data_IF_491118137202
#
_entry.id   IF_491118137202
#
_cell.length_a   1.000
_cell.length_b   1.000
_cell.length_c   1.000
_cell.angle_alpha   90.00
_cell.angle_beta   90.00
_cell.angle_gamma   90.00
#
_symmetry.space_group_name_H-M   'P 1'
#
loop_
_entity.id
_entity.type
_entity.pdbx_description
1 polymer ?
#
# COMPACT_ATOMS: atom_id res chain seq x y z
N UNK A 1 -3.35 18.68 -12.50
CA UNK A 1 -3.11 18.35 -10.72
C UNK A 1 -4.61 18.77 -10.47
N UNK A 2 -5.17 17.81 -9.22
CA UNK A 2 -5.89 18.63 -8.35
C UNK A 2 -5.85 19.83 -7.86
N UNK A 3 -7.09 20.70 -7.58
CA UNK A 3 -6.95 21.53 -7.19
C UNK A 3 -6.86 21.84 -5.24
N UNK A 4 -6.75 21.05 -4.66
CA UNK A 4 -6.39 20.03 -3.76
C UNK A 4 -5.48 19.20 -3.32
N UNK A 5 -4.66 19.85 -2.35
CA UNK A 5 -3.64 19.29 -1.80
C UNK A 5 -4.10 17.10 -1.83
N UNK A 6 -3.14 16.08 -1.74
CA UNK A 6 -3.71 15.07 -2.00
C UNK A 6 -2.24 14.31 -0.75
N UNK A 7 -3.01 13.18 0.26
CA UNK A 7 -3.01 12.23 0.72
C UNK A 7 -1.74 11.15 -0.01
N UNK A 8 -0.56 10.92 0.16
CA UNK A 8 0.19 9.93 -0.66
C UNK A 8 0.34 8.47 0.51
N UNK A 9 -0.51 7.41 0.37
CA UNK A 9 -1.38 6.62 1.04
C UNK A 9 -0.40 5.23 0.84
N UNK A 10 0.90 5.72 0.35
CA UNK A 10 2.13 4.68 0.15
C UNK A 10 3.12 5.38 -0.12
N UNK A 11 4.58 5.20 0.88
CA UNK A 11 5.43 5.85 0.69
C UNK A 11 6.40 4.84 1.44
N UNK A 12 7.66 4.82 0.54
CA UNK A 12 8.50 4.42 1.32
C UNK A 12 9.80 4.25 1.49
N UNK A 13 10.36 4.79 2.87
CA UNK A 13 12.19 5.61 2.93
C UNK A 13 12.81 4.53 3.43
N UNK A 14 13.70 4.63 3.37
CA UNK A 14 14.93 3.91 3.83
C UNK A 14 16.47 4.42 4.25
N UNK A 15 16.97 3.76 5.17
CA UNK A 15 18.24 3.95 5.26
C UNK A 15 19.23 2.49 5.61
N UNK A 16 20.13 2.28 4.66
CA UNK A 16 20.71 0.69 4.66
C UNK A 16 21.54 0.98 6.04
N UNK A 17 21.84 2.12 6.24
CA UNK A 17 23.18 2.56 7.57
C UNK A 17 22.24 2.23 9.19
N UNK A 18 21.07 2.13 9.06
CA UNK A 18 20.39 1.85 10.06
C UNK A 18 19.41 0.54 10.17
N UNK A 19 18.67 0.03 8.71
CA UNK A 19 17.87 -0.70 8.68
C UNK A 19 18.64 -1.78 7.60
N UNK A 20 18.99 -2.94 7.94
CA UNK A 20 19.29 -4.17 6.49
C UNK A 20 18.40 -4.30 5.44
N UNK A 21 18.56 -4.38 4.47
CA UNK A 21 17.33 -4.04 3.05
C UNK A 21 18.29 -4.64 2.19
N UNK A 22 18.08 -6.31 2.02
CA UNK A 22 19.08 -6.86 1.44
C UNK A 22 18.48 -7.22 0.17
N UNK A 23 17.59 -6.90 -0.12
CA UNK A 23 16.78 -6.91 -1.55
C UNK A 23 17.49 -5.59 -2.62
N UNK A 24 17.28 -4.69 -1.37
CA UNK A 24 18.20 -3.34 -2.74
C UNK A 24 19.28 -3.55 -2.65
N UNK A 25 20.32 -4.48 -2.13
CA UNK A 25 21.64 -4.07 -2.06
C UNK A 25 22.14 -4.28 -4.22
N UNK A 26 22.78 -3.72 -4.68
CA UNK A 26 23.14 -3.16 -5.73
C UNK A 26 22.49 -3.17 -6.76
N UNK A 27 21.25 -2.68 -6.24
CA UNK A 27 20.45 -1.93 -6.67
C UNK A 27 20.60 -0.24 -7.37
N UNK A 28 20.82 -0.14 -8.59
CA UNK A 28 21.02 1.65 -9.02
C UNK A 28 20.03 2.49 -8.43
N UNK A 29 18.87 2.12 -7.97
CA UNK A 29 18.05 2.67 -8.07
C UNK A 29 17.60 2.85 -6.71
N UNK A 30 17.67 1.51 -6.10
CA UNK A 30 17.28 1.27 -4.43
C UNK A 30 18.62 1.09 -3.68
N UNK A 31 20.03 0.44 -3.89
CA UNK A 31 21.18 0.63 -3.30
C UNK A 31 21.44 2.05 -2.68
N UNK A 32 20.60 3.06 -2.10
CA UNK A 32 21.32 4.28 -1.65
C UNK A 32 20.01 4.66 -0.85
N UNK A 33 20.03 5.49 0.11
CA UNK A 33 19.11 6.13 1.39
C UNK A 33 17.84 6.76 0.24
N UNK A 34 16.86 6.51 0.98
CA UNK A 34 15.64 7.62 0.61
C UNK A 34 15.12 8.19 2.10
N UNK A 35 15.46 9.46 2.46
CA UNK A 35 14.47 10.11 3.08
C UNK A 35 13.76 11.28 2.84
N UNK A 36 12.62 11.45 3.22
CA UNK A 36 11.83 12.52 3.29
C UNK A 36 12.18 13.33 2.31
N UNK A 37 13.06 13.82 2.34
CA UNK A 37 13.79 15.66 2.03
C UNK A 37 13.52 14.80 0.64
N UNK A 38 14.00 13.85 0.16
CA UNK A 38 14.10 12.81 -1.23
C UNK A 38 12.46 12.93 -2.04
N UNK A 39 11.84 12.80 -1.03
CA UNK A 39 10.84 12.66 -1.36
C UNK A 39 9.97 13.73 -1.54
N UNK A 40 10.09 15.30 -1.14
CA UNK A 40 9.91 16.68 -1.11
C UNK A 40 10.48 16.99 -2.34
N UNK A 41 11.21 16.42 -2.49
CA UNK A 41 12.11 17.16 -4.12
C UNK A 41 11.37 16.55 -5.20
N UNK A 42 11.21 15.17 -4.76
CA UNK A 42 10.07 14.37 -6.08
C UNK A 42 8.80 14.52 -6.52
N UNK A 43 8.00 15.14 -5.46
CA UNK A 43 6.77 15.66 -5.23
C UNK A 43 6.71 16.42 -6.56
N UNK A 44 8.13 17.28 -7.01
CA UNK A 44 7.44 18.45 -7.53
C UNK A 44 6.69 19.35 -7.28
N UNK A 45 5.48 19.59 -8.54
CA UNK A 45 4.04 20.50 -8.30
C UNK A 45 2.93 20.31 -7.27
N UNK A 46 3.21 18.81 -6.88
CA UNK A 46 2.47 18.04 -6.13
C UNK A 46 2.42 18.27 -4.79
N UNK A 47 0.90 18.91 -4.10
CA UNK A 47 1.27 19.04 -3.16
C UNK A 47 0.53 18.29 -2.19
N UNK A 48 1.30 17.94 -1.10
CA UNK A 48 0.92 16.79 -0.39
C UNK A 48 0.59 17.07 0.80
N UNK A 49 -0.44 16.69 1.41
CA UNK A 49 -0.89 17.08 2.85
C UNK A 49 -0.06 16.18 3.89
N UNK A 50 -0.24 14.70 3.62
CA UNK A 50 -0.26 14.03 4.40
C UNK A 50 0.62 12.80 3.93
N UNK A 51 1.12 11.92 4.41
CA UNK A 51 1.77 11.07 3.68
C UNK A 51 1.52 9.23 4.95
N UNK A 52 1.18 8.45 4.23
CA UNK A 52 1.66 7.12 5.13
C UNK A 52 2.12 5.86 4.56
N UNK A 53 3.54 5.57 5.60
CA UNK A 53 4.62 5.28 5.08
C UNK A 53 4.29 3.55 5.53
N UNK A 54 4.71 2.79 4.65
CA UNK A 54 4.45 1.27 4.80
C UNK A 54 5.59 0.46 4.83
N UNK A 55 5.79 -0.65 5.25
CA UNK A 55 7.34 -1.30 5.81
C UNK A 55 7.95 -1.66 4.19
N UNK A 56 9.26 -1.75 4.43
CA UNK A 56 10.33 -2.13 2.97
C UNK A 56 10.83 -3.18 2.81
N UNK A 57 10.24 -4.14 3.40
CA UNK A 57 10.81 -5.30 3.26
C UNK A 57 11.89 -5.09 3.90
N UNK A 58 12.34 -4.76 5.47
CA UNK A 58 13.59 -5.36 5.99
C UNK A 58 13.91 -6.36 6.31
N UNK A 59 15.17 -6.80 6.66
CA UNK A 59 15.51 -8.15 6.55
C UNK A 59 14.99 -8.45 7.98
N UNK A 60 13.71 -9.44 7.72
CA UNK A 60 13.07 -9.90 9.17
C UNK A 60 13.55 -11.36 9.04
N UNK A 61 14.07 -12.07 8.27
CA UNK A 61 14.25 -13.60 7.84
C UNK A 61 15.22 -14.28 9.12
N UNK A 62 15.31 -13.67 10.01
CA UNK A 62 16.42 -14.29 10.71
C UNK A 62 16.25 -14.58 11.81
N UNK A 63 14.68 -14.33 12.84
CA UNK A 63 14.24 -14.69 13.25
C UNK A 63 14.53 -13.22 14.81
N UNK A 64 15.09 -12.14 14.29
CA UNK A 64 15.14 -11.18 15.48
C UNK A 64 14.80 -10.03 13.92
N UNK A 65 13.47 -9.73 13.75
CA UNK A 65 13.10 -8.59 12.53
C UNK A 65 13.19 -7.35 13.25
N UNK A 66 13.95 -6.76 12.27
CA UNK A 66 14.30 -4.95 12.36
C UNK A 66 13.04 -4.22 12.23
N UNK A 67 11.94 -5.29 12.56
CA UNK A 67 10.49 -4.33 12.36
C UNK A 67 10.31 -3.09 13.28
N UNK A 68 10.90 -3.28 14.37
CA UNK A 68 10.76 -2.00 14.94
C UNK A 68 11.90 -1.02 15.00
N UNK A 69 13.46 -1.45 14.50
CA UNK A 69 14.45 -0.27 14.41
C UNK A 69 13.60 0.19 12.71
N UNK A 70 12.88 -0.27 12.23
CA UNK A 70 12.14 0.42 10.78
C UNK A 70 11.38 1.59 11.34
N UNK A 71 10.64 0.95 11.91
CA UNK A 71 9.53 1.78 12.64
C UNK A 71 10.38 2.85 13.27
N UNK A 72 10.82 2.80 14.48
CA UNK A 72 11.94 4.29 14.93
C UNK A 72 12.74 5.11 14.03
N UNK A 73 12.95 4.18 12.59
CA UNK A 73 13.67 5.19 12.20
C UNK A 73 12.81 5.88 11.11
N UNK A 74 11.55 5.51 10.68
CA UNK A 74 9.97 6.32 10.32
C UNK A 74 9.40 7.54 11.10
N UNK A 75 9.81 6.77 12.45
CA UNK A 75 9.46 8.13 13.86
C UNK A 75 10.26 9.33 13.62
N UNK A 76 11.59 8.87 13.41
CA UNK A 76 12.72 10.03 13.23
C UNK A 76 12.87 10.92 12.04
N UNK A 77 12.30 9.87 10.87
CA UNK A 77 12.26 11.05 9.43
C UNK A 77 10.62 11.92 10.03
N UNK A 78 9.45 11.54 10.47
CA UNK A 78 8.16 11.88 10.85
C UNK A 78 8.49 13.66 11.88
N UNK A 79 9.69 13.27 12.80
CA UNK A 79 10.39 14.36 13.29
C UNK A 79 10.61 15.59 12.16
N UNK A 80 11.61 14.91 11.20
CA UNK A 80 11.87 16.05 10.18
C UNK A 80 10.69 16.55 9.04
N UNK A 81 9.63 15.46 8.80
CA UNK A 81 8.93 16.22 7.89
C UNK A 81 7.22 15.54 8.53
N UNK A 82 6.28 16.19 9.44
CA UNK A 82 5.63 15.89 10.44
C UNK A 82 3.78 15.59 8.91
N UNK A 83 4.23 15.71 8.17
CA UNK A 83 3.46 15.16 6.93
C UNK A 83 3.16 13.73 6.65
N UNK A 84 3.94 13.29 7.99
CA UNK A 84 4.02 11.37 8.01
C UNK A 84 3.30 11.36 8.89
N UNK A 85 2.24 10.76 9.05
CA UNK A 85 1.06 10.64 9.93
C UNK A 85 1.02 9.00 10.18
N UNK A 86 1.05 8.20 9.60
CA UNK A 86 0.90 6.68 9.78
C UNK A 86 2.01 5.85 9.16
N UNK A 87 2.31 5.01 10.30
CA UNK A 87 3.14 3.78 9.55
C UNK A 87 2.45 2.14 9.41
N UNK A 88 2.58 1.62 8.52
CA UNK A 88 1.92 0.53 8.18
C UNK A 88 3.29 -0.05 8.16
N UNK A 89 3.41 -1.09 9.32
CA UNK A 89 4.40 -1.42 10.20
C UNK A 89 4.50 -2.87 10.08
N UNK A 90 5.75 -3.46 9.37
CA UNK A 90 5.57 -5.62 8.90
C UNK A 90 5.25 -5.86 10.96
N UNK A 91 4.43 -7.06 11.05
CA UNK A 91 4.47 -7.82 12.08
C UNK A 91 3.89 -9.20 11.28
N UNK A 92 5.27 -10.30 11.73
CA UNK A 92 5.08 -11.62 11.38
C UNK A 92 2.88 -12.26 12.06
N UNK A 93 2.65 -12.17 11.61
CA UNK A 93 0.96 -12.60 11.53
C UNK A 93 0.67 -13.86 11.54
N UNK A 94 1.63 -14.70 10.54
CA UNK A 94 1.61 -15.68 10.46
C UNK A 94 1.86 -16.68 12.12
N UNK A 95 2.01 -15.53 13.41
CA UNK A 95 2.11 -16.35 14.21
C UNK A 95 1.02 -16.54 15.11
N UNK A 96 0.04 -16.34 14.60
CA UNK A 96 -1.10 -16.44 15.36
C UNK A 96 -1.34 -15.51 16.72
N UNK A 97 -1.62 -15.97 18.02
CA UNK A 97 -2.12 -15.59 18.59
C UNK A 97 -0.60 -14.51 19.58
N UNK A 98 0.50 -15.43 19.19
CA UNK A 98 1.76 -15.36 19.58
C UNK A 98 2.22 -14.07 19.21
N UNK A 99 1.71 -13.35 17.74
CA UNK A 99 1.96 -11.98 17.60
C UNK A 99 1.57 -10.95 18.60
N UNK A 100 0.55 -10.93 19.44
CA UNK A 100 0.24 -9.91 20.42
C UNK A 100 1.10 -9.10 21.23
N UNK A 101 1.42 -10.07 21.84
CA UNK A 101 2.86 -9.27 22.68
C UNK A 101 3.57 -7.95 22.16
N UNK A 102 4.17 -8.64 20.66
CA UNK A 102 4.24 -7.27 20.05
C UNK A 102 3.86 -6.17 19.08
N UNK A 103 2.28 -6.89 19.10
CA UNK A 103 1.50 -5.72 18.40
C UNK A 103 0.78 -4.87 19.64
N UNK A 104 0.95 -5.17 21.19
CA UNK A 104 0.99 -4.52 21.72
C UNK A 104 2.02 -3.24 22.25
N UNK A 105 3.15 -3.78 22.23
CA UNK A 105 4.46 -2.96 22.29
C UNK A 105 4.55 -1.97 20.70
N UNK A 106 3.99 -2.14 20.09
CA UNK A 106 4.31 -1.15 19.18
C UNK A 106 2.88 0.08 19.47
N UNK A 107 1.86 -0.66 19.64
CA UNK A 107 0.93 0.66 19.97
C UNK A 107 1.06 0.86 21.43
N UNK A 108 1.35 1.02 22.39
CA UNK A 108 2.01 1.08 23.26
C UNK A 108 3.17 2.26 23.62
N UNK A 109 4.29 1.85 22.45
CA UNK A 109 5.53 2.81 22.46
C UNK A 109 5.83 3.46 20.77
N UNK A 110 4.60 3.03 19.80
CA UNK A 110 4.69 3.35 18.48
C UNK A 110 3.66 4.21 18.31
N UNK A 111 3.28 5.32 18.63
CA UNK A 111 1.75 6.36 18.46
C UNK A 111 1.41 6.41 17.32
N UNK A 112 2.12 6.53 15.99
CA UNK A 112 2.27 6.55 14.43
C UNK A 112 1.98 5.16 13.68
N UNK A 113 2.02 3.48 14.63
CA UNK A 113 1.80 2.78 13.68
C UNK A 113 0.28 2.51 13.75
N UNK A 114 -0.55 2.19 13.01
CA UNK A 114 -1.97 2.27 12.60
C UNK A 114 -2.02 0.69 11.83
N UNK A 115 -1.50 0.09 11.08
CA UNK A 115 -2.20 -1.03 10.55
C UNK A 115 -0.52 -1.96 10.59
N UNK A 116 -0.74 -3.22 9.73
CA UNK A 116 0.22 -4.02 9.47
C UNK A 116 0.24 -4.45 8.34
N UNK A 117 1.41 -4.79 7.31
CA UNK A 117 1.40 -4.89 5.85
C UNK A 117 2.56 -6.34 6.37
N UNK A 118 2.06 -7.84 5.75
CA UNK A 118 2.90 -8.86 6.03
C UNK A 118 2.59 -9.50 4.74
N UNK A 119 4.16 -8.73 3.48
CA UNK A 119 4.29 -8.96 2.57
C UNK A 119 4.58 -10.44 2.28
N UNK A 120 3.37 -11.31 1.35
CA UNK A 120 3.26 -12.46 1.21
C UNK A 120 3.81 -12.82 -0.35
N UNK A 121 4.28 -12.17 -1.51
CA UNK A 121 4.25 -12.63 -2.47
C UNK A 121 5.64 -13.32 -2.94
N UNK A 122 7.03 -12.34 -2.19
CA UNK A 122 7.99 -13.16 -2.31
C UNK A 122 8.32 -14.68 -1.30
N UNK A 123 7.30 -14.91 -0.37
CA UNK A 123 7.33 -16.52 0.30
C UNK A 123 7.39 -17.11 -0.64
N UNK A 124 8.03 -18.32 -0.24
CA UNK A 124 7.89 -20.27 -0.75
C UNK A 124 6.84 -20.26 -0.60
N UNK A 125 5.87 -20.38 -0.35
CA UNK A 125 4.56 -20.63 -0.59
C UNK A 125 3.76 -19.63 0.10
N UNK A 126 3.45 -18.82 -0.77
CA UNK A 126 2.26 -17.72 -0.24
C UNK A 126 1.08 -18.45 -0.25
N UNK A 127 0.48 -19.11 -0.91
CA UNK A 127 -0.97 -19.38 -0.62
C UNK A 127 -0.71 -20.20 0.87
N UNK A 128 0.17 -20.94 0.98
CA UNK A 128 0.14 -21.80 2.43
C UNK A 128 0.18 -21.11 3.23
N UNK A 129 1.23 -20.07 3.29
CA UNK A 129 1.11 -19.14 4.24
C UNK A 129 -0.01 -18.41 4.42
N UNK A 130 -0.79 -17.72 3.46
CA UNK A 130 -2.05 -17.05 3.60
C UNK A 130 -2.86 -17.37 4.31
N UNK A 131 -3.58 -18.88 4.03
CA UNK A 131 -4.99 -19.95 3.97
C UNK A 131 -4.12 -20.48 5.49
N UNK A 132 -3.11 -20.60 5.73
CA UNK A 132 -2.65 -20.84 7.34
C UNK A 132 -3.65 -20.30 8.40
N UNK A 133 -4.57 -21.21 9.51
CA UNK A 133 -4.89 -20.61 10.49
C UNK A 133 -4.13 -19.64 11.48
N UNK A 134 -2.78 -19.50 11.44
CA UNK A 134 -2.16 -18.48 12.55
C UNK A 134 -2.14 -17.14 11.75
N UNK A 135 -2.28 -17.60 10.03
CA UNK A 135 -2.11 -16.32 9.34
C UNK A 135 -3.33 -15.32 9.47
N UNK A 136 -4.52 -16.13 9.67
CA UNK A 136 -6.21 -15.97 9.56
C UNK A 136 -6.36 -15.53 11.41
N UNK A 137 -5.77 -15.83 12.23
CA UNK A 137 -5.79 -15.88 13.71
C UNK A 137 -5.03 -14.34 13.65
N UNK A 138 -4.05 -14.35 13.27
CA UNK A 138 -3.48 -12.99 13.67
C UNK A 138 -3.62 -11.94 12.95
N UNK A 139 -4.52 -11.91 11.79
CA UNK A 139 -4.81 -10.54 10.88
C UNK A 139 -6.30 -10.27 11.35
N UNK A 140 -6.90 -11.35 11.64
CA UNK A 140 -7.88 -11.42 13.11
C UNK A 140 -8.00 -10.52 14.28
N UNK A 141 -6.81 -10.60 14.82
CA UNK A 141 -6.32 -9.85 16.26
C UNK A 141 -6.19 -8.35 15.92
N UNK A 142 -6.28 -7.65 14.33
CA UNK A 142 -5.56 -6.39 14.56
C UNK A 142 -7.42 -5.40 14.58
N UNK A 143 -8.18 -6.46 14.98
CA UNK A 143 -9.95 -5.66 14.92
C UNK A 143 -10.02 -5.27 16.39
N UNK A 144 -8.96 -6.20 17.37
CA UNK A 144 -9.05 -5.82 18.55
C UNK A 144 -8.00 -4.13 19.04
N UNK A 145 -7.26 -3.86 18.11
CA UNK A 145 -6.01 -2.49 18.07
C UNK A 145 -7.03 -1.85 17.25
N UNK A 146 -7.82 -2.04 16.14
CA UNK A 146 -8.26 -1.12 15.86
C UNK A 146 -7.54 -0.33 14.22
N UNK A 147 -6.56 -1.62 14.02
CA UNK A 147 -5.69 -1.42 12.83
C UNK A 147 -6.05 -2.08 11.50
N UNK A 148 -5.49 -1.76 10.26
CA UNK A 148 -5.97 -1.50 8.94
C UNK A 148 -5.13 -2.67 9.14
N UNK A 149 -5.19 -3.84 7.73
CA UNK A 149 -4.49 -4.72 7.42
C UNK A 149 -3.96 -4.23 5.85
N UNK A 150 -2.46 -4.05 4.86
CA UNK A 150 -2.71 -3.80 3.70
C UNK A 150 -2.27 -5.33 2.84
N UNK A 151 -2.53 -5.93 1.78
CA UNK A 151 -2.90 -6.51 1.32
C UNK A 151 -1.72 -6.62 0.13
N UNK A 152 -0.22 -7.37 -0.10
CA UNK A 152 0.29 -6.99 -1.31
C UNK A 152 0.64 -8.53 -1.80
N UNK A 153 -0.28 -8.96 -2.59
CA UNK A 153 -0.16 -9.87 -4.11
C UNK A 153 0.77 -9.41 -4.79
N UNK A 154 0.68 -10.02 -5.85
CA UNK A 154 0.81 -10.36 -7.29
C UNK A 154 -0.53 -10.77 -8.11
N UNK A 155 -1.09 -10.62 -9.38
CA UNK A 155 -2.12 -10.69 -9.99
C UNK A 155 -2.80 -12.37 -10.05
N UNK A 156 -1.33 -12.95 -9.96
CA UNK A 156 -1.01 -14.34 -10.29
C UNK A 156 -1.48 -15.05 -9.22
N UNK A 157 -1.83 -14.19 -7.76
CA UNK A 157 -1.89 -14.97 -6.60
C UNK A 157 -3.66 -14.33 -5.89
N UNK A 158 -4.03 -13.98 -6.79
CA UNK A 158 -5.87 -13.30 -6.30
C UNK A 158 -6.65 -14.42 -6.09
N UNK A 159 -6.32 -15.65 -6.81
CA UNK A 159 -6.85 -17.01 -6.27
C UNK A 159 -7.19 -17.24 -5.37
N UNK A 160 -5.96 -17.02 -3.95
CA UNK A 160 -5.65 -17.54 -2.99
C UNK A 160 -5.94 -16.12 -1.95
N UNK A 161 -6.05 -15.09 -2.22
CA UNK A 161 -6.54 -13.31 -1.91
C UNK A 161 -7.75 -13.71 -1.76
N UNK A 162 -8.78 -14.31 -2.95
CA UNK A 162 -10.23 -14.47 -3.01
C UNK A 162 -10.73 -15.38 -1.87
N UNK A 163 -9.68 -16.65 -1.90
CA UNK A 163 -10.14 -17.46 -0.88
C UNK A 163 -9.71 -16.97 0.82
N UNK A 164 -8.97 -16.12 0.55
CA UNK A 164 -8.59 -15.76 2.39
C UNK A 164 -9.22 -14.39 2.59
N UNK A 165 -9.68 -13.49 2.00
CA UNK A 165 -10.19 -12.48 2.57
C UNK A 165 -11.68 -12.57 3.29
N UNK A 166 -13.01 -13.62 2.65
CA UNK A 166 -14.09 -13.87 3.48
C UNK A 166 -13.68 -14.79 5.16
N UNK A 167 -12.07 -15.18 5.03
CA UNK A 167 -12.42 -15.51 6.49
C UNK A 167 -11.72 -14.59 7.39
N UNK A 168 -11.28 -13.46 7.23
CA UNK A 168 -11.49 -12.75 7.83
C UNK A 168 -12.44 -11.44 8.48
N UNK A 169 -12.62 -11.09 9.78
CA UNK A 169 -13.16 -10.37 10.60
C UNK A 169 -13.64 -9.15 9.82
N UNK A 170 -14.88 -9.00 9.16
CA UNK A 170 -15.63 -7.33 9.07
C UNK A 170 -14.93 -6.35 9.83
N UNK A 171 -14.55 -6.36 10.53
CA UNK A 171 -13.78 -5.14 11.70
C UNK A 171 -12.53 -5.10 11.68
N UNK A 172 -11.72 -5.53 10.78
CA UNK A 172 -10.51 -5.54 10.08
C UNK A 172 -10.89 -4.59 8.88
N UNK A 173 -10.26 -3.55 8.83
CA UNK A 173 -10.27 -2.52 7.22
C UNK A 173 -9.06 -3.44 6.51
N UNK A 174 -9.38 -3.71 5.36
CA UNK A 174 -8.09 -4.39 4.49
C UNK A 174 -8.32 -3.21 3.37
N UNK A 175 -7.06 -3.28 2.58
CA UNK A 175 -6.37 -2.40 0.86
C UNK A 175 -5.81 -3.30 0.52
N UNK A 176 -6.19 -3.54 -0.39
CA UNK A 176 -5.53 -3.98 -1.80
C UNK A 176 -4.12 -3.25 -2.42
N UNK A 177 -3.24 -3.65 -1.76
CA UNK A 177 -2.54 -2.33 -2.70
C UNK A 177 -1.90 -2.80 -4.08
N UNK A 178 -1.46 -1.58 -4.82
CA UNK A 178 -1.59 -1.67 -6.10
C UNK A 178 -2.49 -2.26 -7.30
N UNK A 179 -3.79 -2.08 -6.44
CA UNK A 179 -4.97 -3.27 -7.58
C UNK A 179 -4.21 -4.60 -7.88
N UNK A 180 -4.05 -5.15 -6.57
CA UNK A 180 -3.19 -6.56 -7.15
C UNK A 180 -2.01 -6.54 -7.76
N UNK A 181 -1.08 -5.99 -8.50
CA UNK A 181 -0.60 -5.87 -9.51
C UNK A 181 -0.64 -6.41 -10.43
N UNK A 182 -1.73 -5.76 -11.52
CA UNK A 182 -2.23 -6.34 -12.23
C UNK A 182 -1.18 -6.93 -13.92
N UNK A 183 -1.54 -8.13 -14.49
CA UNK A 183 -0.92 -8.65 -15.50
C UNK A 183 -1.40 -7.48 -16.57
N UNK A 184 -0.76 -6.12 -16.56
CA UNK A 184 -1.05 -5.03 -17.61
C UNK A 184 -0.61 -5.84 -18.83
N UNK A 185 0.52 -5.95 -18.60
CA UNK A 185 1.96 -6.86 -19.69
C UNK A 185 1.59 -7.64 -20.52
N UNK A 186 0.57 -8.43 -19.70
CA UNK A 186 -0.49 -9.84 -20.22
C UNK A 186 -1.74 -9.93 -21.14
N UNK A 187 -1.89 -8.54 -20.76
CA UNK A 187 -3.07 -8.52 -21.22
C UNK A 187 -4.55 -9.10 -20.76
N UNK A 188 -4.25 -9.19 -19.24
CA UNK A 188 -5.25 -9.69 -18.29
C UNK A 188 -6.25 -8.97 -17.69
N UNK A 189 -7.02 -8.28 -18.33
CA UNK A 189 -7.72 -7.50 -17.85
C UNK A 189 -9.26 -8.36 -17.56
N UNK A 190 -9.16 -9.02 -18.29
CA UNK A 190 -10.93 -10.05 -18.27
C UNK A 190 -10.26 -10.75 -16.85
N UNK A 191 -9.57 -11.22 -16.26
CA UNK A 191 -9.17 -11.49 -14.44
C UNK A 191 -8.76 -10.70 -13.50
N UNK A 192 -8.28 -9.51 -14.08
CA UNK A 192 -8.84 -8.25 -12.92
C UNK A 192 -9.87 -7.94 -12.58
N UNK A 193 -10.85 -7.86 -13.62
CA UNK A 193 -12.37 -7.20 -13.60
C UNK A 193 -12.74 -8.46 -12.61
N UNK A 194 -12.85 -9.59 -12.88
CA UNK A 194 -13.05 -10.26 -11.99
C UNK A 194 -12.94 -10.95 -10.74
N UNK A 195 -11.68 -10.24 -10.62
CA UNK A 195 -10.69 -10.27 -9.29
C UNK A 195 -11.32 -9.39 -8.05
N UNK A 196 -10.83 -7.72 -8.41
CA UNK A 196 -11.51 -6.64 -8.14
C UNK A 196 -13.01 -6.64 -7.87
N UNK A 197 -13.99 -7.09 -9.07
CA UNK A 197 -15.35 -7.34 -8.47
C UNK A 197 -15.47 -8.55 -7.35
N UNK A 198 -14.88 -9.56 -7.53
CA UNK A 198 -15.24 -10.15 -6.36
C UNK A 198 -14.58 -9.46 -4.95
N UNK A 199 -13.42 -9.38 -4.26
CA UNK A 199 -13.39 -8.07 -3.49
C UNK A 199 -13.87 -7.00 -2.92
N UNK A 200 -14.58 -6.28 -4.09
CA UNK A 200 -15.31 -5.32 -3.92
C UNK A 200 -16.74 -5.50 -2.74
N UNK A 201 -17.04 -6.83 -3.08
CA UNK A 201 -18.53 -7.16 -2.40
C UNK A 201 -17.89 -7.71 -1.06
N UNK A 202 -17.51 -7.44 -0.61
CA UNK A 202 -16.57 -6.93 1.38
C UNK A 202 -16.43 -5.85 1.50
N UNK A 203 -17.58 -5.33 2.63
CA UNK A 203 -17.92 -3.86 2.86
C UNK A 203 -16.34 -2.98 3.44
N UNK A 204 -15.55 -4.27 4.28
CA UNK A 204 -13.87 -3.76 4.71
C UNK A 204 -12.93 -4.14 3.73
N UNK A 205 -13.39 -4.12 2.71
CA UNK A 205 -11.99 -3.93 1.57
C UNK A 205 -12.21 -2.93 0.79
N UNK A 206 -10.92 -2.75 0.47
CA UNK A 206 -10.48 -0.93 -0.24
C UNK A 206 -9.27 -1.41 -1.05
N UNK A 207 -9.25 -0.73 -2.02
CA UNK A 207 -8.62 -0.97 -2.96
C UNK A 207 -7.52 0.64 -3.42
N UNK A 208 -5.62 0.44 -3.74
CA UNK A 208 -5.29 1.10 -3.79
C UNK A 208 -4.66 1.54 -5.12
N UNK A 209 -5.13 2.29 -6.00
CA UNK A 209 -5.06 2.97 -7.02
C UNK A 209 -3.39 3.23 -7.12
N UNK A 210 -2.47 2.97 -6.79
CA UNK A 210 -1.45 3.18 -7.23
C UNK A 210 -0.02 2.00 -8.42
N UNK A 211 0.70 2.31 -8.53
CA UNK A 211 2.08 1.74 -9.31
C UNK A 211 1.55 1.02 -10.25
N UNK A 212 0.69 1.40 -11.21
CA UNK A 212 0.04 0.26 -12.31
C UNK A 212 1.28 0.37 -13.69
N UNK A 213 1.85 1.31 -13.52
CA UNK A 213 3.14 1.36 -14.47
C UNK A 213 4.14 0.62 -14.81
N UNK A 214 4.54 0.28 -13.90
CA UNK A 214 5.50 -0.97 -13.70
C UNK A 214 5.46 -2.61 -14.22
N UNK A 215 3.99 -2.46 -13.98
CA UNK A 215 3.39 -3.62 -14.44
C UNK A 215 2.50 -3.68 -15.60
N UNK A 216 2.74 -2.89 -16.81
CA UNK A 216 2.70 -2.34 -18.27
C UNK A 216 3.78 -3.26 -19.10
N UNK A 217 4.86 -3.08 -18.77
CA UNK A 217 5.95 -2.94 -19.48
C UNK A 217 6.88 -2.07 -19.79
N UNK A 218 7.92 -1.72 -20.24
CA UNK A 218 8.90 -0.93 -21.03
C UNK A 218 8.37 0.26 -21.75
N UNK A 219 7.29 -0.16 -22.25
CA UNK A 219 6.80 0.72 -23.51
C UNK A 219 5.63 1.20 -23.59
N UNK A 220 5.46 1.53 -22.10
CA UNK A 220 3.67 1.20 -21.68
C UNK A 220 3.17 3.21 -22.07
N UNK A 221 2.14 3.19 -22.34
CA UNK A 221 0.88 4.36 -22.09
C UNK A 221 0.10 4.48 -21.53
N UNK A 222 -0.52 5.42 -21.13
CA UNK A 222 -1.57 5.89 -20.25
C UNK A 222 -2.72 5.02 -20.87
N UNK A 223 -2.61 4.85 -21.97
CA UNK A 223 -4.20 4.10 -22.70
C UNK A 223 -3.75 2.72 -22.50
N UNK A 224 -2.98 2.01 -21.88
CA UNK A 224 -2.50 0.51 -21.67
C UNK A 224 -3.64 0.65 -19.95
N UNK A 225 -2.96 1.53 -19.45
CA UNK A 225 -3.58 1.49 -17.77
C UNK A 225 -5.16 1.85 -17.85
N UNK A 226 -5.42 2.44 -18.49
CA UNK A 226 -6.94 3.02 -18.35
C UNK A 226 -7.78 2.53 -18.05
N UNK A 227 -8.11 0.33 -19.09
CA UNK A 227 -8.98 -0.30 -18.83
C UNK A 227 -8.70 -0.67 -17.24
N UNK A 228 -7.73 -0.70 -16.17
CA UNK A 228 -7.35 -1.15 -15.04
C UNK A 228 -7.85 -0.12 -14.35
N UNK A 229 -7.51 1.30 -14.53
CA UNK A 229 -8.49 2.21 -13.33
C UNK A 229 -10.29 2.63 -13.58
N UNK A 230 -10.70 2.52 -14.72
CA UNK A 230 -11.82 1.96 -15.09
C UNK A 230 -12.61 0.97 -14.43
N UNK A 231 -11.90 -0.36 -14.69
CA UNK A 231 -12.13 -1.53 -13.88
C UNK A 231 -11.87 -1.33 -12.34
N UNK A 232 -11.37 -0.58 -11.75
CA UNK A 232 -10.92 -0.58 -10.24
C UNK A 232 -12.32 0.20 -9.62
N UNK A 233 -12.22 2.06 -10.55
CA UNK A 233 -13.56 2.35 -10.26
C UNK A 233 -15.09 1.81 -10.68
N UNK A 234 -15.02 1.12 -11.22
CA UNK A 234 -16.42 0.50 -11.45
C UNK A 234 -16.69 -1.04 -10.93
N UNK A 235 -15.38 -1.62 -9.67
CA UNK A 235 -15.74 -2.25 -8.81
C UNK A 235 -15.82 -1.68 -7.07
N UNK A 236 -14.96 -0.96 -7.42
CA UNK A 236 -14.67 0.19 -6.07
C UNK A 236 -15.56 1.49 -5.82
N UNK A 237 -15.84 2.19 -6.90
CA UNK A 237 -16.48 3.15 -7.07
C UNK A 237 -15.63 4.47 -5.84
N UNK A 238 -15.53 5.46 -6.17
CA UNK A 238 -14.93 6.84 -5.54
C UNK A 238 -15.01 6.44 -3.96
N UNK A 239 -15.80 5.82 -3.55
CA UNK A 239 -15.56 5.73 -1.99
C UNK A 239 -14.94 4.54 -1.31
N UNK A 240 -14.66 3.73 -2.27
CA UNK A 240 -13.46 3.04 -1.72
C UNK A 240 -11.80 2.86 -2.38
N UNK A 241 -11.65 3.85 -3.05
CA UNK A 241 -10.24 3.69 -4.04
C UNK A 241 -9.73 5.04 -3.19
N UNK A 242 -8.55 4.23 -3.13
CA UNK A 242 -7.65 5.02 -2.15
C UNK A 242 -6.18 5.60 -3.37
N UNK A 243 -6.23 7.16 -3.39
CA UNK A 243 -4.90 7.64 -4.19
C UNK A 243 -3.63 6.86 -3.41
N UNK A 244 -2.30 6.12 -4.50
CA UNK A 244 -1.17 6.18 -3.53
C UNK A 244 -0.08 6.63 -4.61
N UNK A 245 1.07 6.66 -4.14
CA UNK A 245 2.36 6.56 -4.87
C UNK A 245 3.38 6.08 -5.62
N UNK A 246 3.23 4.78 -4.39
CA UNK A 246 4.47 4.04 -3.74
C UNK A 246 6.02 4.61 -4.22
N UNK A 247 6.63 5.52 -3.93
CA UNK A 247 7.47 6.41 -3.71
C UNK A 247 8.38 5.48 -3.21
N UNK A 248 10.04 4.88 -3.38
CA UNK A 248 10.01 5.83 -4.41
C UNK A 248 10.46 3.96 -5.72
N UNK A 249 9.81 3.32 -5.60
CA UNK A 249 9.14 2.55 -6.04
C UNK A 249 8.89 2.59 -7.52
N UNK A 250 7.93 3.23 -7.62
CA UNK A 250 7.15 4.41 -8.91
C UNK A 250 8.52 5.05 -10.01
N UNK A 251 9.81 4.91 -8.79
CA UNK A 251 10.50 5.64 -10.04
C UNK A 251 11.00 4.55 -11.23
N UNK A 252 11.06 3.78 -11.06
CA UNK A 252 11.20 2.85 -11.77
C UNK A 252 10.35 2.85 -13.37
N UNK A 253 9.30 3.70 -13.22
CA UNK A 253 8.51 3.68 -14.60
C UNK A 253 8.34 5.18 -15.25
N UNK A 254 7.94 6.06 -13.60
CA UNK A 254 6.95 7.04 -14.08
C UNK A 254 7.76 7.66 -12.96
N UNK A 255 7.42 9.34 -12.41
CA UNK A 255 7.29 10.34 -11.34
C UNK A 255 6.44 10.62 -10.67
N UNK A 256 5.69 10.74 -9.75
CA UNK A 256 4.64 11.06 -8.49
C UNK A 256 3.86 12.25 -9.57
N UNK A 257 3.90 13.54 -10.00
CA UNK A 257 3.49 14.61 -10.75
C UNK A 257 3.28 13.49 -12.19
N UNK A 258 3.39 13.41 -13.05
CA UNK A 258 3.43 11.87 -13.92
C UNK A 258 2.43 11.18 -13.92
N UNK A 259 2.55 10.51 -12.58
CA UNK A 259 1.18 9.81 -11.74
C UNK A 259 -0.18 9.88 -11.80
N UNK A 260 -0.02 11.62 -10.83
CA UNK A 260 -0.58 12.09 -11.07
C UNK A 260 -1.65 12.95 -11.99
N UNK A 261 -0.92 12.87 -12.77
CA UNK A 261 -1.54 13.44 -14.57
C UNK A 261 -2.08 12.63 -14.95
N UNK A 262 -1.84 11.69 -14.95
CA UNK A 262 -2.26 10.42 -15.74
C UNK A 262 -3.58 10.09 -14.58
N UNK A 263 -4.04 10.09 -13.55
CA UNK A 263 -5.19 9.72 -12.82
C UNK A 263 -6.29 10.74 -13.14
N UNK A 264 -5.57 12.01 -13.05
CA UNK A 264 -6.21 13.21 -13.31
C UNK A 264 -7.51 13.45 -14.86
N UNK A 265 -6.30 13.06 -15.60
CA UNK A 265 -6.66 12.93 -17.09
C UNK A 265 -7.50 11.63 -17.31
N UNK A 266 -7.50 10.41 -16.50
CA UNK A 266 -8.16 9.46 -16.12
C UNK A 266 -10.16 9.37 -15.47
N UNK A 267 -9.85 10.24 -14.88
CA UNK A 267 -11.09 10.61 -13.90
C UNK A 267 -11.50 11.66 -14.52
N UNK A 268 -11.16 13.01 -15.61
CA UNK A 268 -11.80 13.84 -16.34
C UNK A 268 -12.51 12.95 -17.22
N UNK A 269 -11.90 12.02 -17.70
CA UNK A 269 -12.25 11.49 -19.15
C UNK A 269 -13.40 10.45 -18.50
N UNK A 270 -13.71 9.55 -17.67
CA UNK A 270 -14.22 8.82 -16.43
C UNK A 270 -15.77 9.78 -15.69
N UNK A 271 -15.88 11.51 -16.36
CA UNK A 271 -16.69 12.53 -16.34
C UNK A 271 -16.63 12.61 -14.34
N UNK A 272 -15.89 11.59 -13.84
CA UNK A 272 -15.50 11.82 -12.27
C UNK A 272 -15.74 13.58 -11.35
N UNK A 273 -16.78 13.77 -10.59
CA UNK A 273 -16.58 14.93 -10.13
C UNK A 273 -15.77 15.31 -8.96
N UNK A 274 -15.30 16.62 -9.11
CA UNK A 274 -14.29 17.17 -7.97
C UNK A 274 -14.58 16.49 -6.81
N UNK A 275 -15.41 16.29 -6.39
CA UNK A 275 -15.66 15.94 -5.27
C UNK A 275 -15.65 14.08 -4.80
N UNK A 276 -15.99 13.23 -5.98
CA UNK A 276 -15.30 12.26 -5.72
C UNK A 276 -13.80 11.83 -6.35
N UNK A 277 -12.97 12.74 -7.00
CA UNK A 277 -11.83 12.77 -7.30
C UNK A 277 -11.32 13.16 -6.08
N UNK A 278 -11.73 13.86 -5.17
CA UNK A 278 -11.17 14.06 -3.87
C UNK A 278 -11.48 13.20 -2.74
N UNK A 279 -12.07 12.69 -2.74
CA UNK A 279 -12.03 11.50 -2.05
C UNK A 279 -11.15 10.37 -2.40
N UNK A 280 -11.18 10.15 -3.76
CA UNK A 280 -9.95 9.27 -4.09
C UNK A 280 -8.44 9.72 -3.76
N UNK A 281 -8.25 11.23 -3.61
CA UNK A 281 -6.76 11.46 -3.42
C UNK A 281 -6.97 11.86 -2.11
N UNK A 282 -8.13 12.09 -1.22
CA UNK A 282 -7.51 12.59 -0.02
C UNK A 282 -8.94 12.32 1.43
N UNK A 283 -9.92 11.98 1.05
CA UNK A 283 -10.43 11.83 1.95
C UNK A 283 -11.12 10.74 2.89
N UNK A 284 -10.59 9.49 1.37
CA UNK A 284 -10.64 8.32 1.91
C UNK A 284 -9.29 7.38 2.67
N UNK A 285 -8.34 8.63 2.83
CA UNK A 285 -7.04 8.09 3.33
C UNK A 285 -7.22 8.60 4.57
N UNK A 286 -8.03 9.50 4.96
CA UNK A 286 -8.10 10.38 6.30
C UNK A 286 -8.91 9.13 7.36
N UNK A 287 -10.10 8.64 6.35
CA UNK A 287 -10.95 7.52 7.31
C UNK A 287 -10.96 6.59 7.27
N UNK A 288 -10.02 5.74 6.03
CA UNK A 288 -9.31 4.57 6.30
C UNK A 288 -8.26 4.20 7.34
N UNK A 289 -7.31 5.21 7.43
CA UNK A 289 -5.74 4.94 7.94
C UNK A 289 -6.32 5.94 9.76
N UNK A 290 -7.36 6.57 9.36
CA UNK A 290 -7.87 7.61 10.56
C UNK A 290 -6.60 8.78 10.96
N UNK A 291 -6.09 9.20 9.66
CA UNK A 291 -5.62 10.61 10.08
C UNK A 291 -5.96 11.41 10.98
N UNK A 292 -5.36 12.47 11.74
CA UNK A 292 -5.18 13.49 12.13
C UNK A 292 -4.69 14.23 11.66
N UNK A 293 -5.31 15.42 10.59
CA UNK A 293 -5.23 16.68 10.09
C UNK A 293 -5.59 17.86 10.41
#
# INVERSE_FOLDING_TARGET
MPGFPVIDTHLHIWDQSRIKLSAFEGSPLFGHPYHVEDYQRDCGPVEVEAMVFLECYADFWDGGGQYIEEVEFVEDEAKRDPRLKRIIAMAPVEWGNRVEPMLKEMRDRHPLVGGIRRIMEFDRDPRGLTLSPGFIEGVNLLERFGWTFDINPNYTQMDFIREWVPKISSGVPMILDHCGKPGIAQGAIAQFREDVHDLARYPNMWIKLSDLPPYAGPNWTPADLRPYIEATLDAFGPERTIYAGDYPILLQSTNLPQWVEILDEAFADLGLTEAETRKIYRDNAITFYRLDL
#
